data_IF_981891749328
#
_entry.id   IF_981891749328
#
_cell.length_a   1.000
_cell.length_b   1.000
_cell.length_c   1.000
_cell.angle_alpha   90.00
_cell.angle_beta   90.00
_cell.angle_gamma   90.00
#
_symmetry.space_group_name_H-M   'P 1'
#
loop_
_entity.id
_entity.type
_entity.pdbx_description
1 polymer ?
#
# COMPACT_ATOMS: atom_id res chain seq x y z
N UNK A 1 6.39 2.72 31.06
CA UNK A 1 6.22 1.99 29.92
C UNK A 1 6.06 0.64 30.16
N UNK A 2 5.07 0.24 29.47
CA UNK A 2 4.93 -0.94 29.45
C UNK A 2 5.06 -1.46 28.39
N UNK A 3 6.45 -2.33 27.84
CA UNK A 3 6.75 -3.12 26.92
C UNK A 3 6.34 -4.19 26.21
N UNK A 4 5.87 -4.26 24.80
CA UNK A 4 5.58 -5.57 24.50
C UNK A 4 6.64 -6.85 24.25
N UNK A 5 5.74 -7.93 24.38
CA UNK A 5 6.57 -8.90 24.22
C UNK A 5 7.73 -9.48 23.26
N UNK A 6 9.16 -9.97 23.64
CA UNK A 6 9.56 -10.17 22.48
C UNK A 6 9.29 -10.91 21.30
N UNK A 7 8.41 -11.64 21.52
CA UNK A 7 7.97 -12.84 20.20
C UNK A 7 7.07 -11.98 19.60
N UNK A 8 6.54 -10.65 20.28
CA UNK A 8 5.40 -9.62 19.40
C UNK A 8 6.48 -9.01 18.36
N UNK A 9 7.52 -8.00 18.69
CA UNK A 9 8.92 -7.56 18.11
C UNK A 9 9.05 -8.33 16.76
N UNK A 10 9.20 -9.19 16.69
CA UNK A 10 10.18 -10.29 15.66
C UNK A 10 9.52 -10.09 14.07
N UNK A 11 7.77 -10.35 13.89
CA UNK A 11 7.13 -9.87 12.64
C UNK A 11 7.36 -8.82 11.98
N UNK A 12 7.01 -6.97 13.30
CA UNK A 12 7.71 -6.16 12.79
C UNK A 12 9.07 -5.54 12.18
N UNK A 13 10.30 -7.00 12.74
CA UNK A 13 11.70 -6.17 12.78
C UNK A 13 11.73 -6.97 11.08
N UNK A 14 11.10 -7.66 10.57
CA UNK A 14 10.75 -8.30 9.67
C UNK A 14 10.36 -7.63 8.75
N UNK A 15 9.11 -7.23 8.86
CA UNK A 15 8.56 -6.29 7.73
C UNK A 15 9.20 -5.41 7.72
N UNK A 16 9.75 -4.66 8.37
CA UNK A 16 10.36 -3.44 8.07
C UNK A 16 11.73 -3.47 8.10
N UNK A 17 12.54 -4.40 7.72
CA UNK A 17 13.56 -5.16 6.60
C UNK A 17 13.25 -5.49 5.31
N UNK A 18 11.91 -6.10 5.06
CA UNK A 18 11.33 -6.40 3.69
C UNK A 18 11.25 -5.01 3.02
N UNK A 19 10.33 -4.00 3.86
CA UNK A 19 10.17 -2.58 3.45
C UNK A 19 11.47 -1.62 3.03
N UNK A 20 12.64 -1.73 3.72
CA UNK A 20 13.76 -1.67 3.15
C UNK A 20 14.93 -1.99 2.07
N UNK A 21 14.10 -3.05 1.52
CA UNK A 21 14.88 -3.58 0.49
C UNK A 21 15.59 -4.82 0.66
N UNK A 22 15.72 -5.35 2.33
CA UNK A 22 16.36 -6.46 2.51
C UNK A 22 17.38 -6.41 4.04
N UNK A 23 17.81 -5.06 4.05
CA UNK A 23 18.63 -4.86 4.78
C UNK A 23 18.54 -3.32 5.78
N UNK A 24 18.94 -3.09 6.81
CA UNK A 24 18.80 -2.00 7.43
C UNK A 24 19.66 -1.90 8.50
N UNK A 25 20.34 -0.70 9.09
CA UNK A 25 20.87 -0.39 10.23
C UNK A 25 20.08 -0.98 11.29
N UNK A 26 20.44 -1.22 12.05
CA UNK A 26 19.59 -1.64 13.87
C UNK A 26 19.01 -0.15 14.40
N UNK A 27 19.63 1.12 14.19
CA UNK A 27 19.46 2.25 14.49
C UNK A 27 18.19 2.95 14.14
N UNK A 28 17.61 2.43 13.06
CA UNK A 28 16.78 3.61 12.17
C UNK A 28 15.53 2.23 12.73
N UNK A 29 16.22 1.21 12.54
CA UNK A 29 14.69 -0.16 13.45
C UNK A 29 14.00 0.06 14.17
N UNK A 30 15.30 1.03 15.57
CA UNK A 30 14.96 1.36 16.97
C UNK A 30 13.47 2.18 16.58
N UNK A 31 13.33 3.50 15.84
CA UNK A 31 12.18 4.86 15.51
C UNK A 31 11.19 4.04 15.07
N UNK A 32 11.52 3.13 14.02
CA UNK A 32 10.48 2.91 13.15
C UNK A 32 9.35 1.72 14.00
N UNK A 33 9.96 0.95 14.44
CA UNK A 33 9.21 -0.14 15.58
C UNK A 33 7.97 0.19 16.37
N UNK A 34 8.61 1.38 16.85
CA UNK A 34 7.65 2.15 17.43
C UNK A 34 6.19 2.37 16.82
N UNK A 35 5.88 2.47 15.88
CA UNK A 35 4.94 2.94 14.92
C UNK A 35 3.57 1.73 15.05
N UNK A 36 4.27 0.87 15.25
CA UNK A 36 3.58 -1.02 15.52
C UNK A 36 2.90 -1.24 16.78
N UNK A 37 3.30 -1.11 17.90
CA UNK A 37 2.82 -0.61 19.48
C UNK A 37 2.31 0.62 19.77
N UNK A 38 0.46 0.78 19.92
CA UNK A 38 -0.17 1.39 20.05
C UNK A 38 -0.06 1.70 21.69
N UNK A 39 0.55 0.75 22.50
CA UNK A 39 0.36 0.54 23.81
C UNK A 39 1.54 1.80 23.74
N UNK A 40 2.56 1.84 23.16
CA UNK A 40 3.43 3.41 24.04
C UNK A 40 3.48 4.18 24.04
N UNK A 41 2.74 5.15 25.05
CA UNK A 41 2.26 6.44 25.14
C UNK A 41 3.25 7.37 24.29
N UNK A 42 2.73 8.70 23.61
CA UNK A 42 3.44 9.72 23.33
C UNK A 42 4.49 10.36 23.96
N UNK A 43 4.49 10.28 25.71
CA UNK A 43 5.40 10.42 26.52
C UNK A 43 6.59 9.39 26.37
N UNK A 44 6.01 8.26 25.93
CA UNK A 44 7.46 7.35 25.63
C UNK A 44 8.11 7.60 24.73
N UNK A 45 7.42 8.02 23.50
CA UNK A 45 7.75 8.13 21.99
C UNK A 45 8.74 9.27 22.42
N UNK A 46 8.51 10.66 22.86
CA UNK A 46 9.47 11.73 22.82
C UNK A 46 10.76 11.21 23.85
N UNK A 47 10.51 10.21 24.59
CA UNK A 47 11.55 9.53 25.47
C UNK A 47 12.74 8.50 24.49
N UNK A 48 12.24 8.20 23.46
CA UNK A 48 12.98 6.88 22.08
C UNK A 48 13.69 8.29 21.47
N UNK A 49 13.19 9.22 20.83
CA UNK A 49 13.57 10.29 20.26
C UNK A 49 14.73 10.86 20.97
N UNK A 50 14.50 11.44 22.38
CA UNK A 50 16.19 12.10 22.91
C UNK A 50 16.86 10.63 23.33
N UNK A 51 16.99 9.31 22.85
CA UNK A 51 18.10 8.49 23.23
C UNK A 51 17.21 7.67 24.61
N UNK A 52 16.90 8.08 25.59
CA UNK A 52 16.88 7.59 26.72
C UNK A 52 15.94 6.35 27.07
N UNK A 53 15.53 5.41 26.37
CA UNK A 53 15.18 3.94 26.19
C UNK A 53 16.38 3.02 26.10
N UNK A 54 17.42 2.76 26.95
CA UNK A 54 18.51 1.59 26.65
C UNK A 54 17.42 0.22 26.93
N UNK A 55 16.33 0.25 27.67
CA UNK A 55 15.48 -0.77 27.81
C UNK A 55 14.76 -1.46 26.14
N UNK A 56 14.17 -0.61 25.80
CA UNK A 56 13.64 -0.81 24.67
C UNK A 56 14.84 -1.33 23.29
N UNK A 57 15.73 -0.55 22.97
CA UNK A 57 17.04 -0.88 22.35
C UNK A 57 17.23 -2.28 22.66
N UNK A 58 17.43 -2.77 24.39
CA UNK A 58 17.55 -4.14 24.65
C UNK A 58 16.69 -5.06 24.27
N UNK A 59 15.03 -4.70 23.88
CA UNK A 59 14.17 -5.34 23.79
C UNK A 59 14.31 -5.73 22.18
N UNK A 60 14.40 -4.96 21.52
CA UNK A 60 14.54 -5.20 20.07
C UNK A 60 15.83 -6.03 19.45
N UNK A 61 17.04 -5.93 20.69
CA UNK A 61 18.03 -6.60 20.07
C UNK A 61 18.26 -8.09 20.66
N UNK A 62 16.94 -8.10 21.75
CA UNK A 62 16.60 -9.51 22.18
C UNK A 62 15.63 -10.03 21.29
N UNK A 63 14.81 -9.72 20.60
CA UNK A 63 14.28 -9.86 19.31
C UNK A 63 14.35 -10.21 18.49
N UNK A 64 15.87 -9.46 17.50
CA UNK A 64 16.63 -9.80 16.45
C UNK A 64 17.15 -10.90 16.72
N UNK A 65 18.34 -10.96 17.80
CA UNK A 65 19.16 -12.24 18.40
C UNK A 65 17.89 -13.52 18.23
N UNK A 66 16.57 -13.46 18.61
CA UNK A 66 16.14 -15.04 18.66
C UNK A 66 15.43 -14.85 16.89
N UNK A 67 15.61 -13.89 16.01
CA UNK A 67 15.70 -14.11 14.33
C UNK A 67 16.61 -14.60 13.94
N UNK A 68 17.88 -14.00 14.47
CA UNK A 68 18.98 -14.65 13.95
C UNK A 68 19.36 -16.24 14.27
N UNK A 69 18.93 -16.75 15.33
CA UNK A 69 18.56 -18.06 16.14
C UNK A 69 18.11 -19.03 15.26
N UNK A 70 16.48 -18.25 14.99
CA UNK A 70 15.65 -18.54 14.01
C UNK A 70 15.99 -18.86 12.49
N UNK A 71 17.42 -18.44 11.76
CA UNK A 71 17.75 -17.79 10.68
C UNK A 71 17.14 -17.11 9.83
N UNK A 72 16.20 -15.84 10.17
CA UNK A 72 15.32 -15.39 9.81
C UNK A 72 15.96 -14.08 8.86
N UNK A 73 16.82 -13.74 10.32
CA UNK A 73 17.84 -12.39 9.31
C UNK A 73 19.02 -12.83 9.85
N UNK A 74 19.92 -11.95 9.21
CA UNK A 74 21.63 -12.31 9.55
C UNK A 74 22.23 -10.73 10.24
N UNK A 75 22.66 -11.02 10.63
CA UNK A 75 23.29 -10.03 12.27
C UNK A 75 24.85 -9.97 11.54
N UNK A 76 25.21 -8.47 11.53
CA UNK A 76 26.41 -8.16 11.46
C UNK A 76 27.24 -7.15 12.14
N UNK A 77 28.52 -7.06 12.35
CA UNK A 77 29.07 -6.61 13.64
C UNK A 77 29.18 -5.09 13.25
N UNK A 78 28.76 -4.78 11.93
CA UNK A 78 28.36 -2.91 11.91
C UNK A 78 26.92 -2.71 12.64
N UNK A 79 26.31 -3.55 13.07
CA UNK A 79 24.59 -3.38 13.39
C UNK A 79 23.36 -3.19 12.40
N UNK A 80 24.09 -3.62 11.20
CA UNK A 80 22.98 -3.78 9.80
C UNK A 80 22.88 -5.37 9.83
N UNK A 81 21.58 -5.27 10.15
CA UNK A 81 20.42 -6.65 9.94
C UNK A 81 20.33 -6.75 8.52
N UNK A 82 20.16 -8.14 7.59
CA UNK A 82 19.91 -8.80 6.32
C UNK A 82 18.88 -9.97 6.92
N UNK A 83 17.66 -9.60 5.99
CA UNK A 83 16.64 -10.35 6.64
C UNK A 83 16.78 -11.76 5.24
N UNK A 84 17.07 -12.85 5.52
CA UNK A 84 17.17 -14.11 4.93
C UNK A 84 15.89 -14.60 4.11
N UNK A 85 15.82 -15.88 3.06
CA UNK A 85 14.90 -15.95 2.39
C UNK A 85 13.98 -17.15 3.06
N UNK A 86 14.76 -17.24 4.45
CA UNK A 86 13.42 -17.59 5.53
C UNK A 86 12.39 -16.27 6.07
N UNK A 87 13.12 -15.66 6.68
CA UNK A 87 12.37 -14.22 6.99
C UNK A 87 11.68 -13.53 6.00
N UNK A 88 12.14 -13.74 4.84
CA UNK A 88 11.29 -13.18 3.83
C UNK A 88 9.36 -14.13 3.87
N UNK A 89 9.96 -15.73 3.72
CA UNK A 89 8.56 -16.33 3.78
C UNK A 89 7.84 -16.41 4.73
N UNK A 90 8.62 -15.85 6.17
CA UNK A 90 8.06 -15.78 6.98
C UNK A 90 6.62 -14.11 7.16
N UNK A 91 7.66 -13.47 6.89
CA UNK A 91 6.83 -12.29 6.50
C UNK A 91 6.01 -12.55 5.45
N UNK A 92 5.83 -12.91 4.32
CA UNK A 92 4.61 -13.98 3.23
C UNK A 92 3.54 -14.34 3.88
N UNK A 93 3.66 -15.49 4.58
CA UNK A 93 3.27 -16.19 5.55
C UNK A 93 2.15 -15.85 7.15
N UNK A 94 2.61 -14.57 7.73
CA UNK A 94 2.25 -13.66 8.68
C UNK A 94 1.74 -12.44 8.48
N UNK A 95 2.17 -12.31 7.14
CA UNK A 95 1.73 -10.88 6.27
C UNK A 95 -0.12 -11.27 6.69
N UNK A 96 -0.98 -10.44 7.10
CA UNK A 96 -2.41 -10.68 7.01
C UNK A 96 -2.64 -10.82 5.57
N UNK A 97 -3.22 -11.73 5.87
CA UNK A 97 -4.02 -13.12 4.51
C UNK A 97 -4.86 -11.92 4.38
N UNK A 98 -4.92 -10.34 3.83
CA UNK A 98 -5.94 -9.74 3.32
C UNK A 98 -5.30 -10.44 2.02
N UNK A 99 -5.67 -12.27 2.14
CA UNK A 99 -6.62 -12.69 1.10
C UNK A 99 -7.61 -11.85 1.50
N UNK A 100 -8.55 -11.26 0.30
CA UNK A 100 -9.46 -11.41 0.08
C UNK A 100 -10.12 -12.50 0.41
N UNK A 101 -10.84 -13.37 1.20
CA UNK A 101 -10.98 -14.54 1.23
C UNK A 101 -12.24 -14.39 -0.21
N UNK A 102 -11.21 -15.04 -1.59
CA UNK A 102 -12.04 -15.42 -2.33
C UNK A 102 -13.26 -16.27 -1.72
N UNK A 103 -14.23 -15.89 -1.52
CA UNK A 103 -15.34 -16.71 -1.35
C UNK A 103 -15.44 -17.18 -2.19
N UNK A 104 -15.49 -18.65 -2.25
CA UNK A 104 -15.25 -19.62 -3.13
C UNK A 104 -17.01 -19.65 -4.32
N UNK A 105 -17.63 -18.62 -3.99
CA UNK A 105 -18.82 -18.70 -4.50
C UNK A 105 -18.88 -17.71 -5.68
N UNK A 106 -17.39 -17.77 -6.72
CA UNK A 106 -17.85 -17.35 -7.88
C UNK A 106 -17.41 -17.88 -8.42
N UNK A 107 -18.42 -18.94 -8.91
CA UNK A 107 -18.08 -19.86 -10.52
C UNK A 107 -17.47 -18.63 -11.25
N UNK A 108 -16.70 -19.27 -12.10
CA UNK A 108 -16.14 -18.44 -13.09
C UNK A 108 -17.19 -17.97 -14.00
N UNK A 109 -17.63 -16.64 -13.80
CA UNK A 109 -18.47 -15.75 -14.96
C UNK A 109 -17.42 -15.26 -15.41
N UNK A 110 -17.18 -16.38 -16.92
CA UNK A 110 -16.14 -16.70 -17.91
C UNK A 110 -15.81 -15.17 -18.63
N UNK A 111 -14.50 -14.78 -17.96
CA UNK A 111 -13.71 -13.46 -18.77
C UNK A 111 -14.67 -11.97 -18.71
N UNK A 112 -15.40 -11.85 -17.76
CA UNK A 112 -16.37 -11.13 -18.07
C UNK A 112 -15.54 -10.07 -18.95
N UNK A 113 -15.38 -9.50 -19.89
CA UNK A 113 -14.50 -8.28 -20.30
C UNK A 113 -14.96 -6.60 -20.28
N UNK A 114 -14.77 -6.32 -19.16
CA UNK A 114 -15.39 -5.02 -18.92
C UNK A 114 -14.87 -4.33 -19.50
N UNK A 115 -15.75 -3.27 -20.27
CA UNK A 115 -15.80 -2.53 -21.39
C UNK A 115 -15.11 -0.99 -20.70
N UNK A 116 -14.16 -0.07 -20.37
CA UNK A 116 -13.64 0.83 -19.65
C UNK A 116 -14.99 1.63 -19.10
N UNK A 117 -15.96 1.59 -19.99
CA UNK A 117 -17.05 2.82 -19.44
C UNK A 117 -17.42 2.03 -18.05
N UNK A 118 -17.70 0.54 -18.01
CA UNK A 118 -18.20 -0.47 -16.90
C UNK A 118 -17.10 -0.33 -15.76
N UNK A 119 -15.98 -0.03 -16.01
CA UNK A 119 -14.53 -0.11 -14.92
C UNK A 119 -14.39 1.65 -14.55
N UNK A 120 -14.94 2.71 -15.32
CA UNK A 120 -15.42 3.91 -14.66
C UNK A 120 -16.15 4.10 -14.26
N UNK A 121 -17.47 3.12 -14.22
CA UNK A 121 -18.74 3.52 -13.54
C UNK A 121 -18.20 2.57 -12.41
N UNK A 122 -17.49 1.92 -11.82
CA UNK A 122 -17.53 1.42 -10.94
C UNK A 122 -16.13 2.29 -9.61
N UNK A 123 -15.34 2.56 -10.70
CA UNK A 123 -14.41 3.28 -9.79
C UNK A 123 -15.33 5.10 -8.80
N UNK A 124 -16.71 5.74 -10.19
CA UNK A 124 -17.49 6.60 -9.27
C UNK A 124 -18.58 6.04 -8.52
N UNK A 125 -18.82 4.82 -8.29
CA UNK A 125 -19.51 4.12 -7.65
C UNK A 125 -18.62 4.23 -6.00
N UNK A 126 -17.55 3.45 -5.99
CA UNK A 126 -16.45 3.37 -5.01
C UNK A 126 -16.36 4.96 -4.65
N UNK A 127 -16.41 6.30 -5.43
CA UNK A 127 -16.03 7.25 -5.08
C UNK A 127 -16.89 8.10 -4.05
N UNK A 128 -18.23 7.36 -4.59
CA UNK A 128 -19.04 8.31 -3.89
C UNK A 128 -19.77 7.19 -2.91
N UNK A 129 -19.58 5.85 -2.50
CA UNK A 129 -19.52 4.54 -1.56
C UNK A 129 -18.62 5.60 -0.38
N UNK A 130 -17.47 5.91 -0.70
CA UNK A 130 -16.48 6.55 0.30
C UNK A 130 -16.59 7.78 0.77
N UNK A 131 -17.66 8.34 0.01
CA UNK A 131 -18.07 10.04 0.46
C UNK A 131 -17.04 10.88 -0.31
N UNK A 132 -16.33 10.55 -1.21
CA UNK A 132 -15.87 11.57 -2.48
C UNK A 132 -16.71 11.89 -3.69
N UNK A 133 -16.58 13.26 -4.00
CA UNK A 133 -17.25 13.45 -5.47
C UNK A 133 -16.52 12.93 -6.44
N UNK A 134 -17.42 11.72 -6.90
CA UNK A 134 -16.59 11.54 -8.46
C UNK A 134 -17.03 12.13 -9.25
N UNK A 135 -16.17 12.24 -10.60
CA UNK A 135 -16.70 12.66 -11.80
C UNK A 135 -15.57 11.68 -12.93
N UNK A 136 -16.50 11.43 -14.01
CA UNK A 136 -15.99 10.62 -15.07
C UNK A 136 -15.95 11.74 -16.27
N UNK A 137 -14.23 11.47 -17.09
CA UNK A 137 -13.82 12.07 -18.46
C UNK A 137 -13.49 13.49 -18.08
N UNK A 138 -13.04 14.20 -16.75
CA UNK A 138 -13.09 15.29 -16.25
C UNK A 138 -11.22 15.56 -17.07
N UNK A 139 -11.55 17.18 -17.52
CA UNK A 139 -10.40 17.50 -18.34
C UNK A 139 -9.52 16.44 -19.43
N UNK A 140 -8.76 15.53 -19.04
CA UNK A 140 -8.03 14.33 -19.84
C UNK A 140 -7.48 13.09 -19.29
N UNK A 141 -8.34 13.33 -18.06
CA UNK A 141 -8.48 11.87 -17.06
C UNK A 141 -9.69 11.80 -16.84
N UNK A 142 -9.34 10.00 -17.29
CA UNK A 142 -10.82 9.02 -17.09
C UNK A 142 -11.90 9.32 -15.87
N UNK A 143 -11.19 9.17 -14.63
CA UNK A 143 -11.61 9.68 -13.67
C UNK A 143 -10.93 10.18 -12.45
N UNK A 144 -11.83 11.08 -11.89
CA UNK A 144 -11.03 11.81 -10.87
C UNK A 144 -12.23 11.67 -9.17
N UNK A 145 -11.52 11.65 -8.24
CA UNK A 145 -12.08 12.20 -7.27
C UNK A 145 -11.91 13.45 -6.70
N UNK A 146 -12.55 14.14 -5.74
CA UNK A 146 -12.60 15.10 -4.95
C UNK A 146 -12.88 15.03 -3.36
N UNK A 147 -12.53 15.77 -2.51
CA UNK A 147 -13.01 16.06 -1.10
C UNK A 147 -14.52 16.73 -1.03
N UNK A 148 -15.01 17.13 -1.96
CA UNK A 148 -16.29 17.57 -2.63
C UNK A 148 -16.71 17.98 -3.69
N UNK A 149 -17.67 18.95 -4.38
CA UNK A 149 -18.25 18.77 -5.77
C UNK A 149 -17.21 20.57 -5.97
N UNK A 150 -17.23 21.82 -4.68
CA UNK A 150 -16.95 22.67 -4.82
C UNK A 150 -14.98 22.38 -5.17
N UNK A 151 -14.48 21.57 -4.15
CA UNK A 151 -12.91 21.57 -4.27
C UNK A 151 -12.26 21.66 -5.67
N UNK A 152 -11.67 22.46 -6.22
CA UNK A 152 -10.38 22.57 -6.94
C UNK A 152 -9.39 21.72 -6.58
N UNK A 153 -8.84 21.03 -5.72
CA UNK A 153 -7.83 20.06 -5.66
C UNK A 153 -8.76 18.63 -5.77
N UNK A 154 -7.69 18.44 -7.33
CA UNK A 154 -8.25 16.54 -7.46
C UNK A 154 -7.29 15.69 -6.39
N UNK A 155 -8.11 15.01 -5.57
CA UNK A 155 -7.02 14.22 -4.65
C UNK A 155 -6.82 12.73 -5.40
N UNK A 156 -7.90 12.58 -5.77
CA UNK A 156 -7.01 10.98 -6.60
C UNK A 156 -7.89 11.28 -8.23
N UNK A 157 -6.82 10.60 -9.02
CA UNK A 157 -6.87 10.63 -10.10
C UNK A 157 -6.48 8.67 -10.89
N UNK A 158 -7.50 8.44 -12.14
CA UNK A 158 -7.58 7.22 -12.34
C UNK A 158 -7.41 7.33 -13.98
N UNK A 159 -6.57 6.46 -14.15
CA UNK A 159 -6.43 6.26 -15.80
C UNK A 159 -6.67 4.70 -16.52
N UNK A 160 -7.80 4.17 -17.21
CA UNK A 160 -8.03 3.11 -17.27
C UNK A 160 -7.84 2.58 -18.57
N UNK A 161 -6.84 1.45 -18.60
CA UNK A 161 -5.91 1.21 -20.00
C UNK A 161 -6.65 -0.44 -20.10
N UNK A 162 -7.11 -0.60 -20.97
CA UNK A 162 -7.71 -2.27 -21.83
C UNK A 162 -6.68 -2.28 -22.70
N UNK A 163 -6.46 -1.69 -23.80
CA UNK A 163 -5.37 -1.96 -25.41
C UNK A 163 -4.94 -0.43 -25.14
N UNK A 164 -4.79 0.36 -24.28
CA UNK A 164 -4.08 1.63 -24.60
C UNK A 164 -2.64 1.79 -24.34
N UNK A 165 -2.07 3.27 -24.50
CA UNK A 165 -0.71 3.22 -23.80
C UNK A 165 -0.60 3.55 -22.70
N UNK A 166 -0.22 2.25 -21.90
CA UNK A 166 0.41 3.20 -20.23
C UNK A 166 0.94 3.84 -20.27
N UNK A 167 2.26 4.30 -21.23
CA UNK A 167 3.28 5.28 -20.97
C UNK A 167 2.13 6.43 -20.74
N UNK A 168 1.25 6.64 -21.45
CA UNK A 168 0.37 7.63 -21.95
C UNK A 168 -0.32 8.05 -20.70
N UNK A 169 -0.99 7.04 -20.04
CA UNK A 169 -1.53 7.00 -18.66
C UNK A 169 -0.52 7.31 -17.98
N UNK A 170 0.64 6.76 -17.68
CA UNK A 170 1.55 7.32 -16.23
C UNK A 170 2.12 8.81 -16.90
N UNK A 171 2.22 9.42 -18.31
CA UNK A 171 2.46 10.74 -18.20
C UNK A 171 1.14 11.78 -17.35
N UNK A 172 0.14 11.48 -18.08
CA UNK A 172 -1.11 11.99 -17.58
C UNK A 172 -0.73 12.04 -15.84
N UNK A 173 -0.52 10.78 -15.44
CA UNK A 173 -0.90 10.90 -13.70
C UNK A 173 0.23 11.28 -13.24
N UNK A 174 1.55 11.68 -13.69
CA UNK A 174 2.76 12.50 -13.80
C UNK A 174 2.04 13.59 -13.54
N UNK A 175 2.07 14.36 -14.42
CA UNK A 175 1.52 15.76 -14.45
C UNK A 175 0.35 16.11 -13.31
N UNK A 176 -0.41 15.20 -13.19
CA UNK A 176 -1.51 15.35 -12.27
C UNK A 176 -0.65 14.90 -10.83
N UNK A 177 0.29 14.58 -10.71
CA UNK A 177 0.72 14.12 -8.71
C UNK A 177 1.91 15.90 -9.36
N UNK A 178 2.37 16.23 -10.38
CA UNK A 178 3.18 17.35 -10.34
C UNK A 178 2.38 18.57 -9.99
N UNK A 179 1.36 18.76 -10.36
CA UNK A 179 0.68 20.16 -10.18
C UNK A 179 -0.20 19.92 -8.78
N UNK A 180 -0.58 18.81 -8.61
CA UNK A 180 -1.55 19.08 -7.98
C UNK A 180 -1.41 18.19 -6.21
N UNK A 181 -0.22 16.95 -6.54
CA UNK A 181 0.08 15.99 -5.77
C UNK A 181 -1.03 15.28 -5.42
N UNK A 182 -2.16 14.94 -6.77
CA UNK A 182 -2.87 14.11 -6.77
C UNK A 182 -2.43 12.69 -6.38
N UNK A 183 -3.43 11.67 -5.99
CA UNK A 183 -2.53 10.12 -5.80
C UNK A 183 -3.40 9.79 -7.30
N UNK A 184 -2.20 8.78 -7.95
CA UNK A 184 -2.65 8.30 -9.34
C UNK A 184 -2.51 6.82 -9.02
N UNK A 185 -3.39 6.79 -9.61
CA UNK A 185 -4.12 5.25 -10.12
C UNK A 185 -4.14 4.52 -11.58
N UNK A 186 -3.51 3.70 -11.89
CA UNK A 186 -3.37 3.25 -12.81
C UNK A 186 -4.55 1.74 -13.19
N UNK A 187 -5.54 1.80 -13.85
CA UNK A 187 -6.20 0.63 -13.58
C UNK A 187 -5.95 -0.50 -14.95
N UNK A 188 -5.76 -1.78 -14.90
CA UNK A 188 -5.31 -2.28 -15.94
C UNK A 188 -6.36 -3.44 -16.59
N UNK A 189 -6.35 -3.78 -17.45
CA UNK A 189 -6.88 -5.14 -17.97
C UNK A 189 -6.32 -6.76 -17.74
N UNK A 190 -4.83 -6.28 -18.07
CA UNK A 190 -3.78 -7.36 -18.48
C UNK A 190 -2.24 -7.37 -17.81
N UNK A 191 -2.33 -8.27 -17.20
CA UNK A 191 -1.07 -9.12 -16.64
C UNK A 191 0.06 -8.15 -17.39
N UNK A 192 -0.14 -8.05 -18.84
CA UNK A 192 1.31 -7.57 -19.48
C UNK A 192 1.34 -6.19 -19.11
N UNK A 193 0.25 -5.25 -19.03
CA UNK A 193 -0.04 -3.59 -18.72
C UNK A 193 0.54 -3.91 -17.66
N UNK A 194 0.13 -4.25 -16.80
CA UNK A 194 0.56 -4.35 -15.02
C UNK A 194 2.24 -5.06 -15.17
N UNK A 195 2.84 -5.27 -15.63
CA UNK A 195 4.42 -5.93 -15.82
C UNK A 195 5.10 -4.18 -16.57
N UNK A 196 4.44 -4.15 -17.55
CA UNK A 196 5.00 -2.85 -18.01
C UNK A 196 4.84 -1.44 -17.31
N UNK A 197 3.61 -1.26 -16.88
CA UNK A 197 3.22 -0.39 -15.13
C UNK A 197 4.29 -0.48 -14.45
N UNK A 198 4.73 -1.29 -13.64
CA UNK A 198 5.26 -1.62 -13.08
C UNK A 198 6.67 -1.24 -13.33
N UNK A 199 7.92 -1.72 -14.36
CA UNK A 199 8.69 -1.35 -15.00
C UNK A 199 9.11 -0.53 -15.01
N UNK A 200 8.15 0.95 -15.62
CA UNK A 200 8.29 2.25 -15.70
C UNK A 200 8.46 3.04 -14.27
N UNK A 201 7.25 2.58 -13.67
CA UNK A 201 7.46 3.00 -12.25
C UNK A 201 8.59 2.69 -11.13
N UNK A 202 9.48 1.45 -11.78
CA UNK A 202 10.39 1.03 -11.30
C UNK A 202 11.24 1.97 -10.33
N UNK A 203 11.40 2.47 -9.02
CA UNK A 203 12.72 3.59 -8.26
C UNK A 203 13.96 2.93 -8.50
N UNK A 204 14.33 1.60 -9.19
CA UNK A 204 16.04 1.75 -9.33
C UNK A 204 16.61 2.75 -10.25
N UNK A 205 16.03 3.78 -10.50
CA UNK A 205 16.56 4.98 -11.34
C UNK A 205 16.19 4.15 -13.18
N UNK A 206 15.59 3.57 -13.69
CA UNK A 206 15.64 2.46 -14.66
C UNK A 206 14.28 2.84 -15.63
N UNK A 207 13.44 3.37 -14.22
CA UNK A 207 11.74 3.72 -14.98
C UNK A 207 11.95 5.05 -15.07
N UNK A 208 11.09 5.22 -16.20
CA UNK A 208 10.79 6.78 -16.94
C UNK A 208 10.16 7.53 -15.96
N UNK A 209 9.03 6.79 -15.04
CA UNK A 209 8.14 7.64 -14.11
C UNK A 209 8.56 6.91 -12.71
N UNK A 210 9.87 6.86 -12.43
CA UNK A 210 10.39 6.69 -11.33
C UNK A 210 9.97 7.46 -10.18
N UNK A 211 9.96 8.41 -10.76
CA UNK A 211 9.79 10.09 -9.69
C UNK A 211 8.37 9.44 -8.72
N UNK A 212 6.64 8.70 -9.61
CA UNK A 212 5.67 8.74 -9.02
C UNK A 212 5.65 7.61 -8.77
N UNK A 213 6.43 6.44 -9.03
CA UNK A 213 6.76 4.79 -8.33
C UNK A 213 6.15 4.51 -6.88
N UNK A 214 6.74 5.50 -5.50
CA UNK A 214 6.10 5.07 -4.83
C UNK A 214 4.64 5.51 -4.43
N UNK A 215 3.89 6.26 -5.19
CA UNK A 215 2.55 7.27 -4.70
C UNK A 215 1.58 6.51 -5.89
N UNK A 216 1.89 5.79 -6.76
CA UNK A 216 1.12 5.39 -7.94
C UNK A 216 0.43 3.90 -7.68
N UNK A 217 -0.60 3.81 -7.61
CA UNK A 217 -1.18 2.34 -7.20
C UNK A 217 -1.52 1.60 -8.61
N UNK A 218 -1.02 0.47 -8.70
CA UNK A 218 -2.14 -0.04 -9.98
C UNK A 218 -3.28 -1.15 -9.58
N UNK A 219 -4.22 -1.16 -10.30
CA UNK A 219 -5.02 -2.31 -9.73
C UNK A 219 -5.30 -2.89 -11.14
N UNK A 220 -5.78 -3.95 -11.17
CA UNK A 220 -6.43 -4.85 -12.02
C UNK A 220 -7.73 -4.33 -12.33
N UNK A 221 -8.74 -4.86 -13.09
CA UNK A 221 -10.22 -5.03 -13.91
C UNK A 221 -10.87 -5.62 -12.76
N UNK A 222 -10.26 -6.95 -12.45
CA UNK A 222 -10.98 -7.87 -11.36
C UNK A 222 -10.89 -7.07 -9.93
N UNK A 223 -9.27 -6.99 -9.49
CA UNK A 223 -9.38 -6.21 -8.30
C UNK A 223 -10.49 -5.12 -7.87
N UNK A 224 -10.49 -4.06 -8.89
CA UNK A 224 -11.52 -3.01 -9.35
C UNK A 224 -12.86 -3.47 -8.28
N UNK A 225 -13.42 -4.33 -9.71
CA UNK A 225 -14.60 -5.02 -9.80
C UNK A 225 -15.18 -5.94 -8.19
N UNK A 226 -14.31 -6.99 -7.60
CA UNK A 226 -14.03 -7.41 -6.20
C UNK A 226 -14.43 -6.27 -5.30
N UNK A 227 -13.63 -5.13 -5.01
CA UNK A 227 -13.85 -3.98 -4.59
C UNK A 227 -15.15 -3.36 -4.70
N UNK A 228 -16.01 -3.16 -5.90
CA UNK A 228 -17.24 -2.68 -6.41
C UNK A 228 -18.21 -3.08 -5.92
N UNK A 229 -18.37 -4.89 -5.63
CA UNK A 229 -18.81 -5.54 -5.51
C UNK A 229 -18.77 -6.14 -3.72
N UNK A 230 -17.50 -5.75 -3.09
CA UNK A 230 -17.46 -5.69 -1.50
C UNK A 230 -18.50 -4.71 -0.83
N UNK A 231 -17.73 -3.43 -1.15
CA UNK A 231 -18.58 -2.52 -1.00
C UNK A 231 -19.68 -1.85 -0.95
N UNK A 232 -20.16 -2.54 -2.25
CA UNK A 232 -21.92 -2.23 -2.90
C UNK A 232 -23.07 -3.45 -1.79
N UNK A 233 -21.94 -4.53 -0.93
CA UNK A 233 -22.90 -5.49 -0.33
C UNK A 233 -22.58 -4.83 1.07
N UNK A 234 -22.25 -3.45 1.69
CA UNK A 234 -22.19 -3.01 2.46
C UNK A 234 -23.17 -1.58 2.50
N UNK A 235 -22.98 -1.07 1.47
CA UNK A 235 -23.15 0.30 0.97
C UNK A 235 -24.66 1.04 1.80
N UNK A 236 -25.48 0.31 2.77
CA UNK A 236 -26.50 0.57 3.16
C UNK A 236 -25.79 0.95 4.85
N UNK A 237 -24.78 0.24 5.66
CA UNK A 237 -24.32 0.37 6.68
C UNK A 237 -22.82 1.38 6.79
N UNK A 238 -22.70 1.26 5.48
CA UNK A 238 -21.77 2.73 5.05
C UNK A 238 -22.22 4.08 5.06
N UNK A 239 -23.68 4.23 4.51
CA UNK A 239 -24.14 4.98 5.11
C UNK A 239 -24.92 5.83 5.97
N UNK A 240 -24.90 4.58 7.12
CA UNK A 240 -25.13 5.18 8.62
C UNK A 240 -23.87 5.38 9.12
N UNK A 241 -22.25 5.06 8.70
CA UNK A 241 -21.08 5.14 9.23
C UNK A 241 -20.58 6.83 8.77
N UNK A 242 -20.86 6.98 7.48
CA UNK A 242 -20.63 8.44 7.12
C UNK A 242 -21.98 9.12 7.17
N UNK A 243 -22.20 9.75 8.44
CA UNK A 243 -23.17 10.55 8.22
C UNK A 243 -23.27 11.73 7.10
N UNK A 244 -24.17 11.21 6.17
CA UNK A 244 -24.61 11.95 5.15
C UNK A 244 -25.61 12.76 5.29
#
# INVERSE_FOLDING_TARGET
MTLPGIARLELPILQELVATGGADDVRFLYQRLVAYFPQITDADKHALTNGELRGWRRHVQRAGRVLDEKRQIARNKRGQWTITAQGRRRVTEEAPSFSFSVAADTQPTGSASYSHADVQQMLLDIGHALGYHAEREFDYYDVVWRASAQSQRLSHIFEVQRKGNVDAALAKLKRAYDAQRSKPFLVVASERDTNRAEMQLSLARTGAFHEIGRVTTILSFEQLHRLHRALNSVSDLLTLIFER
#
